data_IF_745370826363
#
_entry.id   IF_745370826363
#
_cell.length_a   1.000
_cell.length_b   1.000
_cell.length_c   1.000
_cell.angle_alpha   90.00
_cell.angle_beta   90.00
_cell.angle_gamma   90.00
#
_symmetry.space_group_name_H-M   'P 1'
#
loop_
_entity.id
_entity.type
_entity.pdbx_description
1 polymer ?
#
# COMPACT_ATOMS: atom_id res chain seq x y z
N UNK A 1 -4.64 -10.15 -10.29
CA UNK A 1 -3.75 -10.11 -9.44
C UNK A 1 -3.48 -11.55 -8.67
N UNK A 2 -2.89 -12.19 -8.82
CA UNK A 2 -2.93 -14.01 -8.01
C UNK A 2 -1.93 -13.32 -7.19
N UNK A 3 -2.70 -14.06 -5.84
CA UNK A 3 -1.73 -14.42 -4.47
C UNK A 3 -0.97 -15.81 -4.68
N UNK A 4 0.87 -15.60 -4.44
CA UNK A 4 1.07 -16.85 -3.74
C UNK A 4 1.80 -16.45 -2.70
N UNK A 5 2.31 -18.00 -2.10
CA UNK A 5 2.93 -18.19 -0.79
C UNK A 5 4.61 -17.86 -1.45
N UNK A 6 5.51 -17.18 -0.13
CA UNK A 6 6.83 -17.03 -0.52
C UNK A 6 7.12 -16.05 0.20
N UNK A 7 8.49 -15.21 -0.12
CA UNK A 7 9.48 -14.44 0.81
C UNK A 7 8.86 -13.03 0.11
N UNK A 8 8.47 -12.03 0.83
CA UNK A 8 8.01 -10.62 0.20
C UNK A 8 9.08 -9.77 1.05
N UNK A 9 9.40 -8.40 0.44
CA UNK A 9 9.79 -7.85 1.46
C UNK A 9 9.04 -6.40 1.58
N UNK A 10 9.19 -5.35 2.70
CA UNK A 10 8.55 -4.41 2.88
C UNK A 10 9.37 -3.36 3.66
N UNK A 11 9.12 -1.90 3.53
CA UNK A 11 9.72 -1.12 4.52
C UNK A 11 9.89 -1.01 5.70
N UNK A 12 10.25 -0.71 6.84
CA UNK A 12 9.82 -1.08 7.91
C UNK A 12 10.84 0.36 8.59
N UNK A 13 10.89 1.35 9.77
CA UNK A 13 11.76 1.93 10.36
C UNK A 13 12.16 1.04 11.34
N UNK A 14 13.57 0.96 11.12
CA UNK A 14 14.35 0.36 12.87
C UNK A 14 15.15 1.67 13.17
N UNK A 15 14.61 2.46 14.31
CA UNK A 15 15.35 3.51 15.03
C UNK A 15 15.43 4.78 13.73
N UNK A 16 16.46 5.53 13.37
CA UNK A 16 16.30 6.41 12.44
C UNK A 16 16.27 6.14 10.96
N UNK A 17 16.51 4.95 10.52
CA UNK A 17 16.37 4.57 8.97
C UNK A 17 15.47 3.38 8.76
N UNK A 18 14.85 3.73 7.57
CA UNK A 18 14.10 2.78 6.55
C UNK A 18 15.52 1.42 6.40
N UNK A 19 14.56 0.46 6.20
CA UNK A 19 15.35 -0.95 5.72
C UNK A 19 14.43 -1.32 4.84
N UNK A 20 14.76 -2.13 4.00
CA UNK A 20 14.36 -3.59 3.48
C UNK A 20 14.25 -4.55 4.53
N UNK A 21 13.04 -5.31 5.17
CA UNK A 21 12.58 -6.33 5.79
C UNK A 21 12.43 -7.08 4.83
N UNK A 22 12.59 -8.84 4.73
CA UNK A 22 11.99 -9.94 4.58
C UNK A 22 10.81 -10.50 5.14
N UNK A 23 9.84 -11.16 4.73
CA UNK A 23 8.99 -12.01 5.39
C UNK A 23 8.37 -13.46 4.87
N UNK A 24 8.48 -13.89 5.19
CA UNK A 24 7.46 -15.44 4.89
C UNK A 24 6.01 -14.89 4.63
N UNK A 25 5.04 -15.16 3.82
CA UNK A 25 3.63 -15.30 3.80
C UNK A 25 3.17 -15.27 2.46
N UNK A 26 2.06 -14.57 1.91
CA UNK A 26 1.79 -14.85 1.02
C UNK A 26 1.80 -13.26 0.30
N UNK A 27 1.66 -13.22 -1.15
CA UNK A 27 1.59 -11.77 -1.43
C UNK A 27 1.00 -11.83 -2.55
N UNK A 28 0.58 -10.84 -3.86
CA UNK A 28 0.55 -11.06 -5.05
C UNK A 28 0.82 -9.08 -5.15
N UNK A 29 1.12 -9.03 -6.56
CA UNK A 29 1.47 -7.74 -7.11
C UNK A 29 0.38 -7.12 -7.91
N UNK A 30 0.31 -6.26 -8.11
CA UNK A 30 -0.81 -5.24 -8.70
C UNK A 30 -0.23 -3.92 -9.23
N UNK A 31 0.85 -3.53 -9.60
CA UNK A 31 1.43 -2.68 -9.73
C UNK A 31 0.46 -1.60 -10.14
N UNK A 32 0.89 0.19 -9.22
CA UNK A 32 1.98 0.16 -8.56
C UNK A 32 2.21 0.13 -7.51
N UNK A 33 1.30 -0.99 -6.86
CA UNK A 33 1.00 -1.64 -5.53
C UNK A 33 1.73 -3.30 -5.87
N UNK A 34 1.36 -3.75 -4.06
CA UNK A 34 1.40 -5.18 -3.90
C UNK A 34 0.64 -5.43 -2.58
N UNK A 35 -0.03 -6.89 -2.63
CA UNK A 35 -0.82 -7.07 -1.12
C UNK A 35 0.39 -7.86 -0.66
N UNK A 36 0.30 -8.20 1.01
CA UNK A 36 0.59 -8.99 1.21
C UNK A 36 0.30 -9.54 3.24
N UNK A 37 0.68 -10.69 3.42
CA UNK A 37 0.49 -10.99 4.80
C UNK A 37 1.16 -12.12 5.25
N UNK A 38 1.65 -11.79 6.49
CA UNK A 38 2.92 -12.46 6.75
C UNK A 38 1.97 -13.84 7.58
N UNK A 39 3.02 -14.79 7.54
CA UNK A 39 2.14 -15.92 7.71
C UNK A 39 1.96 -16.14 9.06
N UNK A 40 1.61 -15.23 10.22
CA UNK A 40 1.16 -15.32 11.31
C UNK A 40 0.03 -14.19 11.67
N UNK A 41 -0.17 -13.50 10.27
CA UNK A 41 -1.10 -12.31 10.49
C UNK A 41 -2.45 -12.95 9.70
N UNK A 42 -3.66 -12.30 10.15
CA UNK A 42 -5.10 -12.58 9.38
C UNK A 42 -5.32 -11.71 8.24
N UNK A 43 -4.81 -10.58 8.58
CA UNK A 43 -5.44 -8.90 8.02
C UNK A 43 -4.19 -8.92 6.61
N UNK A 44 -4.62 -8.50 5.85
CA UNK A 44 -3.52 -7.94 4.58
C UNK A 44 -3.31 -6.42 4.58
N UNK A 45 -2.18 -6.25 3.86
CA UNK A 45 -1.76 -4.92 3.59
C UNK A 45 -1.66 -4.64 2.45
N UNK A 46 -1.56 -3.53 2.10
CA UNK A 46 -1.89 -2.69 0.32
C UNK A 46 -0.29 -2.00 1.03
N UNK A 47 0.61 -2.53 -0.09
CA UNK A 47 2.15 -1.51 0.33
C UNK A 47 2.34 -0.97 -1.41
N UNK A 48 3.45 0.29 -1.35
CA UNK A 48 3.77 1.12 -2.41
C UNK A 48 5.02 -0.02 -2.93
N UNK A 49 5.08 -0.62 -4.14
CA UNK A 49 6.20 -1.44 -5.12
C UNK A 49 7.68 -1.06 -4.71
N UNK A 50 7.59 0.27 -5.43
CA UNK A 50 8.66 1.59 -5.15
C UNK A 50 9.36 1.63 -4.10
N UNK A 51 8.77 2.04 -3.01
CA UNK A 51 9.09 2.74 -1.66
C UNK A 51 8.70 1.66 -0.59
N UNK A 52 8.36 0.37 -0.75
CA UNK A 52 8.48 -0.20 -0.27
C UNK A 52 7.31 0.21 1.22
N UNK A 53 6.78 0.86 0.81
CA UNK A 53 5.89 1.64 2.33
C UNK A 53 4.71 1.53 2.19
N UNK A 54 3.57 0.86 3.47
CA UNK A 54 2.63 0.43 3.90
C UNK A 54 1.45 1.69 3.51
N UNK A 55 0.55 1.65 1.94
CA UNK A 55 -0.35 2.38 2.23
C UNK A 55 -1.33 2.59 3.32
N UNK A 56 -2.18 0.81 3.44
CA UNK A 56 -3.03 0.63 4.71
C UNK A 56 -2.63 -0.74 5.02
N UNK A 57 -2.82 -0.69 6.47
CA UNK A 57 -2.87 -2.17 7.20
C UNK A 57 -4.46 -2.63 7.41
N UNK A 58 -4.53 -3.56 8.32
CA UNK A 58 -5.53 -4.80 8.92
C UNK A 58 -6.86 -4.19 8.36
N UNK A 59 -6.82 -4.63 6.83
CA UNK A 59 -7.65 -4.83 5.61
C UNK A 59 -7.56 -6.26 5.41
N UNK A 60 -8.85 -6.96 5.00
CA UNK A 60 -9.14 -8.28 3.74
C UNK A 60 -8.52 -7.90 2.50
N UNK A 61 -8.05 -9.40 1.68
CA UNK A 61 -7.88 -9.20 0.63
C UNK A 61 -8.90 -8.56 -0.19
N UNK A 62 -10.20 -8.88 -0.02
CA UNK A 62 -11.02 -8.19 -1.09
C UNK A 62 -10.93 -6.54 -1.10
N UNK A 63 -10.93 -6.07 0.50
CA UNK A 63 -10.56 -4.33 0.03
C UNK A 63 -9.06 -4.28 -0.10
N UNK A 64 -8.37 -4.85 -0.14
CA UNK A 64 -6.86 -4.46 -0.49
C UNK A 64 -6.85 -4.61 -2.29
N UNK A 65 -7.40 -5.40 -2.92
CA UNK A 65 -8.12 -5.42 -4.36
C UNK A 65 -8.86 -3.98 -4.40
N UNK A 66 -9.86 -3.64 -4.30
CA UNK A 66 -10.65 -2.74 -4.58
C UNK A 66 -9.85 -1.34 -4.57
N UNK A 67 -9.00 -1.35 -2.87
CA UNK A 67 -8.28 0.43 -2.99
C UNK A 67 -6.95 -0.10 -4.22
N UNK A 68 -6.44 -1.37 -4.36
CA UNK A 68 -5.38 -0.81 -5.12
C UNK A 68 -5.98 -0.91 -6.53
N UNK A 69 -7.07 -0.83 -6.88
CA UNK A 69 -7.96 -0.56 -8.69
C UNK A 69 -8.10 1.01 -8.36
N UNK A 70 -8.82 1.34 -7.03
CA UNK A 70 -9.18 2.46 -7.14
C UNK A 70 -7.55 3.61 -7.23
N UNK A 71 -6.74 3.05 -6.44
CA UNK A 71 -5.76 4.27 -6.50
C UNK A 71 -4.47 4.08 -7.47
N UNK A 72 -4.64 2.98 -7.97
CA UNK A 72 -3.54 2.97 -9.56
C UNK A 72 -4.23 4.06 -10.58
N UNK A 73 -5.15 5.05 -10.23
CA UNK A 73 -5.16 5.57 -11.56
C UNK A 73 -4.74 7.23 -10.67
N UNK A 74 -4.17 7.12 -10.00
CA UNK A 74 -3.62 8.40 -8.96
C UNK A 74 -1.89 8.16 -9.85
N UNK A 75 -1.59 9.24 -10.71
CA UNK A 75 -0.69 9.60 -10.59
C UNK A 75 0.82 9.26 -9.71
N UNK A 76 0.42 10.17 -8.92
CA UNK A 76 1.23 9.96 -6.97
C UNK A 76 1.95 8.85 -6.76
N UNK A 77 1.21 7.46 -6.76
CA UNK A 77 1.61 6.02 -7.12
C UNK A 77 2.86 5.97 -7.81
N UNK A 78 3.25 5.91 -9.15
CA UNK A 78 4.01 6.19 -9.84
C UNK A 78 5.49 6.38 -9.58
N UNK A 79 5.55 7.35 -8.51
CA UNK A 79 6.49 8.20 -8.22
C UNK A 79 7.57 7.27 -7.35
N UNK A 80 8.76 7.07 -7.68
CA UNK A 80 9.75 6.49 -7.15
C UNK A 80 10.61 6.39 -5.95
N UNK A 81 9.87 7.69 -5.30
CA UNK A 81 10.66 7.55 -3.61
C UNK A 81 9.33 8.21 -3.14
N UNK A 82 9.81 8.06 -1.48
CA UNK A 82 8.48 8.67 -0.32
C UNK A 82 8.45 10.23 -0.62
N UNK A 83 10.29 10.81 -0.79
CA UNK A 83 10.00 12.12 -0.96
C UNK A 83 9.13 12.63 -2.10
N UNK A 84 9.13 12.36 -3.33
CA UNK A 84 8.68 12.86 -4.42
C UNK A 84 6.99 12.75 -4.49
N UNK A 85 6.69 11.37 -3.96
CA UNK A 85 4.70 11.38 -3.36
C UNK A 85 4.48 12.29 -2.62
N UNK A 86 5.58 12.52 -1.58
CA UNK A 86 5.05 13.82 -0.27
C UNK A 86 5.19 15.05 -1.44
N UNK A 87 6.17 15.18 -2.11
CA UNK A 87 5.97 16.45 -2.61
C UNK A 87 4.87 16.58 -3.01
N UNK A 88 4.60 15.38 -4.28
CA UNK A 88 3.28 15.55 -5.43
C UNK A 88 2.22 15.76 -4.75
N UNK A 89 2.12 15.13 -3.63
CA UNK A 89 0.62 15.05 -2.98
C UNK A 89 0.68 16.67 -2.45
N UNK A 90 1.11 17.36 -1.86
CA UNK A 90 1.31 18.29 -1.26
C UNK A 90 0.82 19.13 -2.58
N UNK A 91 1.18 19.24 -3.66
CA UNK A 91 0.61 19.70 -4.63
C UNK A 91 -0.71 19.70 -5.30
N UNK A 92 -1.52 18.82 -4.88
CA UNK A 92 -2.49 18.53 -5.00
C UNK A 92 -3.72 19.59 -4.39
N UNK A 93 -4.83 19.91 -5.24
CA UNK A 93 -5.58 20.61 -4.60
C UNK A 93 -6.50 19.67 -3.03
N UNK A 94 -6.48 20.88 -2.49
CA UNK A 94 -7.02 20.27 -0.66
C UNK A 94 -8.33 19.75 -1.12
N UNK A 95 -9.19 19.24 -1.90
CA UNK A 95 -10.27 18.31 -2.53
C UNK A 95 -9.73 17.28 -2.54
N UNK A 96 -9.13 16.82 -3.76
CA UNK A 96 -8.28 15.56 -3.76
C UNK A 96 -7.80 15.39 -2.86
N UNK A 97 -6.45 16.08 -2.21
CA UNK A 97 -6.14 15.35 -1.10
C UNK A 97 -7.10 14.72 0.11
N UNK A 98 -8.11 15.48 0.35
CA UNK A 98 -9.54 14.86 1.31
C UNK A 98 -10.14 14.17 0.64
N UNK A 99 -10.09 13.67 -0.69
CA UNK A 99 -10.62 12.79 -1.54
C UNK A 99 -9.97 11.54 -1.35
N UNK A 100 -8.11 11.56 -1.30
CA UNK A 100 -7.74 10.82 -1.21
C UNK A 100 -7.57 9.96 -0.62
N UNK A 101 -7.31 10.56 0.93
CA UNK A 101 -7.61 10.35 2.26
C UNK A 101 -9.06 9.40 2.68
N UNK A 102 -9.91 9.71 2.39
CA UNK A 102 -10.96 9.17 2.52
C UNK A 102 -10.97 8.22 2.04
N UNK A 103 -10.47 7.80 0.81
CA UNK A 103 -10.40 6.71 -0.21
C UNK A 103 -9.79 5.62 0.97
N UNK A 104 -8.71 6.03 1.29
CA UNK A 104 -7.92 4.98 1.94
C UNK A 104 -8.55 4.75 3.46
N UNK A 105 -8.87 5.64 4.23
CA UNK A 105 -9.14 5.34 5.23
C UNK A 105 -10.80 4.58 5.65
N UNK A 106 -11.52 4.84 4.49
CA UNK A 106 -12.62 4.44 5.06
C UNK A 106 -13.34 2.91 3.88
N UNK A 107 -12.15 2.37 3.36
CA UNK A 107 -12.00 1.11 2.80
C UNK A 107 -12.54 0.28 3.00
N UNK A 108 -12.45 0.06 4.78
CA UNK A 108 -13.40 -1.33 5.82
C UNK A 108 -14.32 -0.65 6.03
N UNK A 109 -15.39 0.74 5.66
CA UNK A 109 -16.74 0.72 5.83
C UNK A 109 -17.00 0.17 4.07
N UNK A 110 -16.98 0.44 3.29
CA UNK A 110 -17.46 0.74 1.63
C UNK A 110 -17.28 -0.74 1.16
N UNK A 111 -16.38 -1.63 1.48
CA UNK A 111 -15.98 -2.74 1.35
C UNK A 111 -16.37 -4.00 2.62
N UNK A 112 -17.21 -4.44 3.00
CA UNK A 112 -17.93 -5.36 4.27
C UNK A 112 -16.92 -6.92 3.46
#
# INVERSE_FOLDING_TARGET
>A
MKIRKGTFKIREHDGSEPKWVFYDGSFGMDFPFYVHRKESEKSWTLSHQATGYAVRSNITLKQARVLSKALKDWPLFLMPTPETIVHQRSLLPTHKQHALKQLIDNIDKEVT
#
